data_IF_262271304552
#
_entry.id   IF_262271304552
#
_cell.length_a   1.000
_cell.length_b   1.000
_cell.length_c   1.000
_cell.angle_alpha   90.00
_cell.angle_beta   90.00
_cell.angle_gamma   90.00
#
_symmetry.space_group_name_H-M   'P 1'
#
loop_
_entity.id
_entity.type
_entity.pdbx_description
1 polymer ?
#
# COMPACT_ATOMS: atom_id res chain seq x y z
N UNK A 1 18.64 41.93 4.35
CA UNK A 1 17.51 41.39 4.33
C UNK A 1 16.56 41.21 3.09
N UNK A 2 18.02 40.67 2.09
CA UNK A 2 17.56 40.08 0.92
C UNK A 2 17.32 38.93 0.55
N UNK A 3 18.30 37.71 1.33
CA UNK A 3 18.23 36.32 1.51
C UNK A 3 17.08 35.73 2.05
N UNK A 4 16.07 36.86 2.80
CA UNK A 4 14.51 35.82 3.41
C UNK A 4 13.49 35.83 2.27
N UNK A 5 13.74 37.00 1.49
CA UNK A 5 12.75 37.09 0.04
C UNK A 5 13.06 36.67 -1.02
N UNK A 6 14.34 35.91 -1.34
CA UNK A 6 14.79 35.33 -2.19
C UNK A 6 14.19 33.81 -2.26
N UNK A 7 14.96 33.63 -0.86
CA UNK A 7 14.19 31.92 -0.39
C UNK A 7 12.45 31.28 0.01
N UNK A 8 12.08 32.71 -0.28
CA UNK A 8 10.45 32.73 -0.13
C UNK A 8 10.00 32.61 -1.60
N UNK A 9 10.54 33.04 -2.83
CA UNK A 9 10.10 33.06 -3.96
C UNK A 9 10.43 31.99 -4.64
N UNK A 10 11.65 31.22 -3.52
CA UNK A 10 12.01 29.61 -4.13
C UNK A 10 11.14 28.79 -3.71
N UNK A 11 10.58 29.10 -2.70
CA UNK A 11 9.41 27.81 -1.92
C UNK A 11 8.03 27.77 -2.73
N UNK A 12 7.89 29.43 -3.17
CA UNK A 12 6.64 29.59 -3.63
C UNK A 12 7.05 28.68 -5.30
N UNK A 13 7.87 28.91 -5.85
CA UNK A 13 8.31 28.15 -7.65
C UNK A 13 8.19 26.89 -7.57
N UNK A 14 8.38 25.81 -6.58
CA UNK A 14 8.91 25.06 -6.10
C UNK A 14 7.19 24.43 -5.70
N UNK A 15 6.16 24.89 -4.86
CA UNK A 15 5.19 24.50 -4.74
C UNK A 15 3.79 24.49 -5.74
N UNK A 16 4.18 25.65 -6.72
CA UNK A 16 3.33 25.49 -7.95
C UNK A 16 3.65 24.49 -8.79
N UNK A 17 4.95 24.44 -9.17
CA UNK A 17 5.75 23.45 -10.15
C UNK A 17 4.57 21.36 -9.66
N UNK A 18 4.24 21.15 -8.89
CA UNK A 18 3.63 20.43 -8.75
C UNK A 18 2.11 20.23 -8.42
N UNK A 19 1.09 21.36 -9.05
CA UNK A 19 -0.20 21.69 -9.08
C UNK A 19 -0.83 21.06 -10.78
N UNK A 20 0.65 21.34 -11.81
CA UNK A 20 0.48 20.88 -12.88
C UNK A 20 -0.05 19.70 -13.57
N UNK A 21 -0.74 18.69 -13.56
CA UNK A 21 -1.28 17.49 -14.45
C UNK A 21 -1.99 17.52 -15.39
N UNK A 22 -1.76 17.37 -16.66
CA UNK A 22 -2.75 17.22 -17.81
C UNK A 22 -4.04 16.62 -17.61
N UNK A 23 -4.92 17.21 -17.27
CA UNK A 23 -6.49 16.43 -17.11
C UNK A 23 -6.92 15.05 -17.98
N UNK A 24 -6.36 14.97 -19.83
CA UNK A 24 -6.84 14.69 -20.60
C UNK A 24 -6.16 13.49 -21.18
N UNK A 25 -5.99 12.35 -20.15
CA UNK A 25 -5.72 10.83 -20.46
C UNK A 25 -6.74 9.96 -20.11
N UNK A 26 -8.28 9.69 -21.32
CA UNK A 26 -8.78 8.56 -20.64
C UNK A 26 -8.06 7.33 -20.71
N UNK A 27 -8.38 6.63 -19.86
CA UNK A 27 -8.09 4.65 -19.42
C UNK A 27 -6.53 4.35 -19.49
N UNK A 28 -5.40 5.24 -19.30
CA UNK A 28 -3.87 5.08 -19.10
C UNK A 28 -3.33 5.56 -18.03
N UNK A 29 -2.74 5.03 -16.64
CA UNK A 29 -2.37 6.00 -15.71
C UNK A 29 -1.34 5.78 -16.49
N UNK A 30 -0.44 7.01 -16.92
CA UNK A 30 0.74 7.67 -17.23
C UNK A 30 1.46 7.10 -16.78
N UNK A 31 2.65 6.22 -17.39
CA UNK A 31 3.42 5.88 -16.79
C UNK A 31 5.11 6.23 -17.81
N UNK A 32 5.47 7.61 -17.21
CA UNK A 32 6.64 8.17 -17.31
C UNK A 32 7.87 7.24 -17.70
N UNK A 33 7.80 6.40 -17.05
CA UNK A 33 9.16 5.53 -16.70
C UNK A 33 8.91 4.07 -16.93
N UNK A 34 7.97 3.79 -17.47
CA UNK A 34 8.01 2.54 -18.07
C UNK A 34 9.39 1.64 -18.47
N UNK A 35 9.81 1.94 -18.96
CA UNK A 35 11.38 1.73 -20.13
C UNK A 35 12.10 1.18 -18.71
N UNK A 36 12.57 2.19 -17.59
CA UNK A 36 13.23 2.04 -16.54
C UNK A 36 12.31 0.72 -15.72
N UNK A 37 11.11 1.05 -15.37
CA UNK A 37 9.99 0.18 -14.37
C UNK A 37 9.91 -1.01 -14.82
N UNK A 38 9.92 -1.43 -16.20
CA UNK A 38 10.24 -2.45 -16.61
C UNK A 38 11.46 -3.48 -16.28
N UNK A 39 12.45 -2.59 -17.23
CA UNK A 39 14.00 -3.04 -16.33
C UNK A 39 14.02 -3.49 -15.14
N UNK A 40 13.60 -2.86 -13.78
CA UNK A 40 13.73 -2.78 -12.43
C UNK A 40 12.67 -4.45 -12.22
N UNK A 41 11.64 -3.94 -12.91
CA UNK A 41 10.80 -5.12 -12.44
C UNK A 41 11.28 -6.94 -13.20
N UNK A 42 11.98 -6.93 -14.20
CA UNK A 42 12.48 -8.02 -14.75
C UNK A 42 13.82 -8.30 -13.80
N UNK A 43 14.37 -7.60 -13.30
CA UNK A 43 15.38 -8.14 -12.30
C UNK A 43 14.97 -8.20 -10.79
N UNK A 44 13.85 -7.67 -10.70
CA UNK A 44 13.31 -8.01 -9.66
C UNK A 44 12.38 -9.65 -9.81
N UNK A 45 12.11 -9.73 -10.78
CA UNK A 45 11.10 -10.89 -11.36
C UNK A 45 12.04 -12.38 -11.67
N UNK A 46 13.45 -12.30 -11.99
CA UNK A 46 13.72 -13.15 -12.75
C UNK A 46 15.02 -13.52 -12.04
N UNK A 47 15.41 -12.17 -11.41
CA UNK A 47 16.38 -12.37 -10.35
C UNK A 47 16.12 -12.41 -9.12
N UNK A 48 16.07 -11.16 -8.30
CA UNK A 48 16.27 -11.51 -6.91
C UNK A 48 14.86 -12.31 -5.96
N UNK A 49 13.80 -12.48 -6.15
CA UNK A 49 12.95 -13.26 -6.29
C UNK A 49 13.47 -14.92 -6.51
N UNK A 50 13.57 -15.48 -7.98
CA UNK A 50 13.90 -17.01 -7.65
C UNK A 50 15.14 -17.37 -6.84
N UNK A 51 16.02 -16.32 -7.19
CA UNK A 51 17.49 -16.45 -5.93
C UNK A 51 17.50 -16.46 -4.90
N UNK A 52 16.81 -15.23 -4.62
CA UNK A 52 16.97 -14.91 -3.03
C UNK A 52 15.60 -14.85 -2.27
N UNK A 53 14.82 -13.97 -2.65
CA UNK A 53 13.60 -13.99 -2.04
C UNK A 53 12.32 -15.32 -1.75
N UNK A 54 12.10 -16.16 -2.82
CA UNK A 54 11.44 -17.24 -2.80
C UNK A 54 11.92 -18.24 -1.97
N UNK A 55 13.60 -18.59 -2.37
CA UNK A 55 13.73 -19.47 -1.29
C UNK A 55 13.92 -18.73 0.39
N UNK A 56 14.41 -17.96 0.74
CA UNK A 56 14.17 -17.64 1.99
C UNK A 56 12.67 -17.69 2.49
N UNK A 57 11.84 -17.48 2.14
CA UNK A 57 9.95 -17.36 1.97
C UNK A 57 10.05 -18.66 2.01
N UNK A 58 10.15 -19.82 1.34
CA UNK A 58 10.00 -21.32 1.43
C UNK A 58 10.36 -21.85 2.84
N UNK A 59 11.78 -21.24 2.98
CA UNK A 59 12.62 -21.72 4.27
C UNK A 59 11.77 -21.15 5.83
N UNK A 60 11.36 -19.82 5.63
CA UNK A 60 10.35 -19.10 6.33
C UNK A 60 8.82 -20.11 6.59
N UNK A 61 8.02 -20.43 5.59
CA UNK A 61 7.19 -20.99 5.97
C UNK A 61 7.12 -22.52 6.21
N UNK A 62 8.71 -23.41 5.58
CA UNK A 62 8.81 -24.73 6.09
C UNK A 62 9.27 -24.68 7.63
N UNK A 63 10.38 -23.42 8.06
CA UNK A 63 10.95 -23.81 9.22
C UNK A 63 9.93 -23.64 10.36
N UNK A 64 9.43 -21.91 10.07
CA UNK A 64 9.00 -20.80 11.51
C UNK A 64 7.40 -21.14 11.78
N UNK A 65 7.50 -21.73 12.70
CA UNK A 65 5.69 -22.58 12.69
C UNK A 65 5.11 -20.98 12.69
N UNK A 66 4.04 -21.67 12.76
CA UNK A 66 2.34 -20.69 12.28
C UNK A 66 2.31 -19.39 13.44
N UNK A 67 2.32 -20.07 15.25
CA UNK A 67 2.36 -18.84 16.09
C UNK A 67 3.03 -17.85 16.28
N UNK A 68 4.43 -18.51 16.02
CA UNK A 68 5.51 -16.90 15.57
C UNK A 68 5.26 -16.31 14.29
N UNK A 69 4.71 -17.10 13.60
CA UNK A 69 4.43 -16.14 11.90
C UNK A 69 3.35 -15.12 11.90
N UNK A 70 2.43 -15.85 13.31
CA UNK A 70 1.15 -14.65 13.16
C UNK A 70 1.68 -13.43 14.53
N UNK A 71 2.36 -14.23 15.10
CA UNK A 71 2.77 -13.28 16.32
C UNK A 71 3.63 -11.91 16.30
N UNK A 72 4.40 -12.21 15.45
CA UNK A 72 5.20 -11.29 14.60
C UNK A 72 4.92 -10.36 13.34
N UNK A 73 3.98 -11.31 12.59
CA UNK A 73 2.83 -10.37 12.05
C UNK A 73 1.90 -9.30 12.81
N UNK A 74 1.50 -9.60 13.95
CA UNK A 74 0.63 -8.54 14.82
C UNK A 74 1.31 -7.99 15.26
N UNK A 75 2.34 -8.60 15.71
CA UNK A 75 3.16 -7.20 16.58
C UNK A 75 3.94 -6.14 15.66
N UNK A 76 4.16 -6.54 14.42
CA UNK A 76 4.65 -5.40 13.52
C UNK A 76 3.47 -4.69 12.57
N UNK A 77 2.09 -5.29 12.80
CA UNK A 77 1.38 -4.51 12.20
C UNK A 77 0.64 -3.42 13.59
N UNK A 78 0.66 -4.14 14.80
CA UNK A 78 0.79 -3.44 15.67
C UNK A 78 1.42 -2.05 16.13
N UNK A 79 2.76 -1.92 15.59
CA UNK A 79 3.43 -0.66 15.23
C UNK A 79 2.65 0.45 14.49
N UNK A 80 1.93 0.29 13.66
CA UNK A 80 1.51 0.71 12.63
C UNK A 80 -0.09 1.69 12.91
N UNK A 81 -0.75 1.32 13.95
CA UNK A 81 -2.14 1.38 14.49
C UNK A 81 -1.81 2.75 14.69
N UNK A 82 -1.48 3.36 15.67
CA UNK A 82 -1.07 4.71 15.70
C UNK A 82 -1.18 5.43 14.79
N UNK A 83 -0.95 5.06 13.97
CA UNK A 83 -0.53 5.96 12.64
C UNK A 83 -1.54 6.02 11.68
N UNK A 84 -2.18 4.65 11.45
CA UNK A 84 -3.55 4.92 11.46
C UNK A 84 -4.55 5.43 12.05
N UNK A 85 -4.77 5.49 13.34
CA UNK A 85 -5.59 6.09 14.20
C UNK A 85 -5.52 7.85 13.59
N UNK A 86 -3.97 8.17 13.57
CA UNK A 86 -4.03 9.62 13.65
C UNK A 86 -4.48 10.06 11.66
N UNK A 87 -4.07 9.52 11.09
CA UNK A 87 -4.46 9.47 9.59
C UNK A 87 -6.13 9.17 9.37
N UNK A 88 -6.81 8.19 10.28
CA UNK A 88 -8.08 7.97 9.93
C UNK A 88 -8.79 9.23 10.77
N UNK A 89 -8.16 10.37 11.75
CA UNK A 89 -8.53 11.41 12.33
C UNK A 89 -8.49 12.54 11.02
N UNK A 90 -7.01 12.66 11.05
CA UNK A 90 -6.71 13.42 9.69
C UNK A 90 -8.07 13.68 8.54
N UNK A 91 -8.31 12.35 7.78
CA UNK A 91 -9.46 12.27 7.04
C UNK A 91 -10.95 12.46 7.26
N UNK A 92 -10.93 12.78 8.57
CA UNK A 92 -12.26 12.95 9.37
C UNK A 92 -13.28 12.27 9.58
N UNK A 93 -12.49 10.89 9.86
CA UNK A 93 -13.23 9.95 10.74
C UNK A 93 -13.14 9.21 12.20
N UNK A 94 -13.54 10.13 12.95
CA UNK A 94 -13.29 9.50 14.45
C UNK A 94 -13.57 8.05 14.68
N UNK A 95 -14.64 7.58 14.03
CA UNK A 95 -15.45 6.33 14.26
C UNK A 95 -14.29 5.06 14.40
N UNK A 96 -13.33 5.24 12.81
CA UNK A 96 -12.27 4.12 12.61
C UNK A 96 -10.82 4.58 13.41
N UNK A 97 -10.76 6.11 13.62
CA UNK A 97 -9.19 6.73 14.69
C UNK A 97 -9.70 5.39 16.08
N UNK A 98 -10.61 5.56 16.27
CA UNK A 98 -10.73 4.91 17.80
C UNK A 98 -11.44 3.53 17.63
N UNK A 99 -11.63 2.61 16.64
CA UNK A 99 -10.52 0.92 16.31
C UNK A 99 -9.77 1.12 16.27
N UNK A 100 -8.56 1.57 15.30
CA UNK A 100 -7.41 1.55 15.52
C UNK A 100 -6.87 2.00 16.98
N UNK A 101 -7.28 2.92 17.73
CA UNK A 101 -6.89 3.43 19.56
C UNK A 101 -7.32 1.73 19.73
N UNK A 102 -8.53 1.18 20.06
CA UNK A 102 -8.73 -0.05 20.88
C UNK A 102 -7.79 -1.07 20.69
N UNK A 103 -7.67 -1.15 18.87
CA UNK A 103 -6.73 -2.23 18.86
C UNK A 103 -5.26 -2.30 19.20
N UNK A 104 -4.79 -0.84 19.21
CA UNK A 104 -3.27 -0.66 19.44
C UNK A 104 -3.32 -0.74 20.88
N UNK A 105 -4.31 -0.44 21.89
CA UNK A 105 -4.41 -0.61 23.60
C UNK A 105 -4.37 -2.10 23.81
N UNK A 106 -5.42 -2.66 23.37
CA UNK A 106 -5.61 -4.01 23.60
C UNK A 106 -4.56 -4.52 23.55
N UNK A 107 -4.46 -4.94 22.50
CA UNK A 107 -2.82 -5.86 21.80
C UNK A 107 -1.70 -5.67 22.18
N UNK A 108 -1.19 -4.09 22.78
CA UNK A 108 -0.18 -3.22 23.42
C UNK A 108 -0.46 -4.52 25.10
N UNK A 109 -1.42 -3.72 25.68
CA UNK A 109 -1.34 -4.19 27.22
C UNK A 109 -1.55 -5.73 27.07
N UNK A 110 -2.88 -6.39 26.44
CA UNK A 110 -3.08 -7.48 27.23
C UNK A 110 -2.82 -8.60 26.07
N UNK A 111 -2.32 -8.49 24.68
CA UNK A 111 -1.74 -8.97 23.65
C UNK A 111 -0.34 -9.69 23.79
N UNK A 112 0.35 -8.55 24.99
CA UNK A 112 2.02 -9.19 24.95
C UNK A 112 3.05 -7.63 24.12
N UNK A 113 2.56 -7.33 24.17
CA UNK A 113 3.06 -6.05 23.54
C UNK A 113 2.75 -6.00 21.82
N UNK A 114 1.89 -6.78 21.49
CA UNK A 114 1.14 -7.17 20.23
C UNK A 114 0.97 -8.09 19.72
N UNK A 115 1.91 -9.23 20.15
CA UNK A 115 1.96 -10.89 19.66
C UNK A 115 0.85 -10.95 19.67
N UNK A 116 -0.14 -10.88 20.54
CA UNK A 116 -1.82 -11.79 20.67
C UNK A 116 -2.70 -10.49 20.11
N UNK A 117 -3.22 -10.50 18.95
CA UNK A 117 -4.29 -10.13 18.18
C UNK A 117 -5.50 -9.71 19.47
N UNK A 118 -5.53 -9.82 20.63
CA UNK A 118 -6.58 -9.95 21.77
C UNK A 118 -8.38 -8.37 21.20
N UNK A 119 -7.46 -7.71 20.27
CA UNK A 119 -8.89 -6.79 19.67
C UNK A 119 -9.73 -7.70 18.80
N UNK A 120 -8.93 -7.96 17.97
CA UNK A 120 -9.96 -9.05 16.58
C UNK A 120 -10.32 -10.04 17.57
N UNK A 121 -10.07 -10.80 18.66
CA UNK A 121 -10.52 -11.69 19.04
C UNK A 121 -12.03 -11.55 20.19
N UNK A 122 -12.13 -10.20 20.51
CA UNK A 122 -12.45 -9.82 21.68
C UNK A 122 -14.17 -9.23 20.96
N UNK A 123 -13.47 -8.79 19.34
CA UNK A 123 -14.77 -7.67 18.76
C UNK A 123 -14.43 -8.06 16.99
N UNK A 124 -15.65 -8.64 16.60
CA UNK A 124 -15.20 -8.81 14.71
C UNK A 124 -15.07 -7.22 14.03
N UNK A 125 -15.46 -5.98 14.76
CA UNK A 125 -15.67 -4.59 14.16
C UNK A 125 -13.55 -4.27 14.42
N UNK A 126 -13.10 -4.97 15.70
CA UNK A 126 -11.48 -4.36 15.94
C UNK A 126 -10.83 -5.76 15.21
N UNK A 127 -11.59 -6.57 13.66
CA UNK A 127 -10.33 -7.31 13.25
C UNK A 127 -9.29 -6.32 12.80
N UNK A 128 -8.59 -7.21 12.75
CA UNK A 128 -7.27 -6.44 11.76
C UNK A 128 -7.51 -5.55 9.99
N UNK A 129 -7.32 -4.73 10.38
CA UNK A 129 -7.34 -4.08 9.10
C UNK A 129 -6.03 -3.90 8.06
N UNK A 130 -5.73 -2.98 6.62
CA UNK A 130 -4.27 -3.33 5.63
C UNK A 130 -4.41 -1.14 7.05
N UNK A 131 -3.19 -1.27 6.40
CA UNK A 131 -2.41 -0.09 7.85
C UNK A 131 -3.21 1.18 6.60
N UNK A 132 -3.27 2.33 6.97
CA UNK A 132 -4.25 3.55 6.47
C UNK A 132 -2.89 4.48 6.92
N UNK A 133 -2.17 5.40 6.17
CA UNK A 133 -0.66 5.55 6.88
C UNK A 133 -1.13 7.48 5.61
N UNK A 134 -0.20 8.20 5.64
CA UNK A 134 -0.29 9.36 5.35
C UNK A 134 -0.51 9.52 3.58
N UNK A 135 -0.10 8.49 3.12
CA UNK A 135 0.03 8.79 1.63
C UNK A 135 -1.47 8.69 1.07
N UNK A 136 -2.13 7.60 1.81
CA UNK A 136 -3.53 7.15 1.80
C UNK A 136 -4.25 8.25 2.16
N UNK A 137 -4.43 9.19 3.47
CA UNK A 137 -4.55 10.72 3.33
C UNK A 137 -4.51 11.66 2.64
N UNK A 138 -3.54 12.13 1.60
CA UNK A 138 -2.89 12.53 0.46
C UNK A 138 -4.50 12.05 -0.14
N UNK A 139 -4.10 10.32 -0.65
CA UNK A 139 -5.04 10.07 -1.75
C UNK A 139 -6.57 10.42 -1.57
N UNK A 140 -6.82 10.45 -0.09
CA UNK A 140 -8.45 11.03 0.58
C UNK A 140 -8.85 12.59 -0.11
N UNK A 141 -7.33 13.21 -0.09
CA UNK A 141 -7.86 14.54 -0.13
C UNK A 141 -6.95 14.80 -1.57
N UNK A 142 -7.56 13.83 -2.45
CA UNK A 142 -7.19 13.96 -4.40
C UNK A 142 -5.96 14.37 -4.58
N UNK A 143 -4.74 13.92 -3.80
CA UNK A 143 -3.44 14.55 -4.34
C UNK A 143 -3.35 13.25 -5.43
N UNK A 144 -2.65 14.04 -6.24
CA UNK A 144 -2.02 12.99 -7.02
C UNK A 144 -1.03 11.70 -6.96
N UNK A 145 -0.60 10.81 -7.41
CA UNK A 145 0.28 9.61 -7.55
C UNK A 145 1.85 10.28 -7.41
N UNK A 146 2.24 11.21 -8.24
CA UNK A 146 3.39 11.31 -8.84
C UNK A 146 3.70 9.69 -10.19
N UNK A 147 4.66 10.08 -10.19
CA UNK A 147 5.46 8.94 -11.60
C UNK A 147 5.33 7.80 -10.72
N UNK A 148 4.56 6.72 -10.99
CA UNK A 148 5.22 5.32 -10.94
C UNK A 148 6.61 4.86 -10.89
N UNK A 149 7.47 4.31 -10.29
CA UNK A 149 8.85 3.61 -10.32
C UNK A 149 8.73 2.62 -9.80
N UNK A 150 9.18 1.66 -10.39
CA UNK A 150 9.49 0.17 -10.06
C UNK A 150 11.52 0.24 -9.38
N UNK A 151 11.27 0.10 -8.12
CA UNK A 151 12.55 0.23 -7.37
C UNK A 151 13.13 -1.18 -7.19
N UNK A 152 14.41 -1.24 -7.70
CA UNK A 152 15.01 -2.45 -7.50
C UNK A 152 15.35 -3.13 -6.27
N UNK A 153 14.94 -4.62 -5.57
CA UNK A 153 14.73 -4.89 -4.14
C UNK A 153 13.80 -4.49 -3.37
N UNK A 154 13.24 -2.97 -3.78
CA UNK A 154 11.99 -2.44 -3.02
C UNK A 154 10.75 -3.07 -3.52
N UNK A 155 10.72 -2.61 -5.21
CA UNK A 155 9.22 -3.24 -5.61
C UNK A 155 8.37 -1.77 -6.04
N UNK A 156 7.38 -1.72 -6.26
CA UNK A 156 6.58 -0.93 -6.63
C UNK A 156 6.43 0.82 -5.65
N UNK A 157 6.88 1.70 -6.34
CA UNK A 157 7.06 2.69 -5.65
C UNK A 157 6.38 3.84 -5.91
N UNK A 158 5.53 4.77 -4.99
CA UNK A 158 5.06 6.30 -5.59
C UNK A 158 5.51 7.46 -5.00
N UNK A 159 5.85 8.88 -4.94
CA UNK A 159 5.72 9.41 -4.22
C UNK A 159 4.69 10.11 -3.55
N UNK A 160 3.71 9.90 -3.49
CA UNK A 160 2.37 9.70 -2.63
C UNK A 160 2.41 9.14 -1.78
N UNK A 161 2.28 7.50 -1.92
CA UNK A 161 2.05 7.09 -0.97
C UNK A 161 3.46 6.62 0.04
N UNK A 162 4.52 5.58 -0.96
CA UNK A 162 5.54 5.41 -0.17
C UNK A 162 6.39 6.34 0.08
N UNK A 163 6.57 7.56 -0.37
CA UNK A 163 6.96 8.89 0.01
C UNK A 163 6.16 9.30 1.23
N UNK A 164 4.73 10.13 0.89
CA UNK A 164 4.09 10.52 1.81
C UNK A 164 4.17 9.56 3.18
N UNK A 165 3.82 8.43 3.39
CA UNK A 165 4.15 7.38 4.23
C UNK A 165 5.08 7.73 5.87
N UNK A 166 6.24 8.37 4.92
CA UNK A 166 7.18 8.23 5.52
C UNK A 166 7.06 10.08 7.24
N UNK A 167 5.64 10.23 6.48
CA UNK A 167 5.71 11.36 7.39
C UNK A 167 5.30 10.87 8.76
N UNK A 168 4.41 9.51 8.99
CA UNK A 168 4.12 8.95 9.97
C UNK A 168 5.37 8.32 10.72
N UNK A 169 6.44 8.47 10.38
CA UNK A 169 8.12 8.26 10.76
C UNK A 169 8.48 9.67 12.09
N UNK A 170 7.81 10.85 12.05
CA UNK A 170 7.79 11.78 12.78
C UNK A 170 7.35 12.15 13.87
N UNK A 171 6.29 11.12 14.21
CA UNK A 171 5.53 10.99 15.69
C UNK A 171 5.65 9.51 16.22
N UNK A 172 5.32 9.34 17.31
CA UNK A 172 5.21 7.83 17.96
C UNK A 172 4.09 6.96 17.23
N UNK A 173 4.12 5.53 17.05
CA UNK A 173 5.01 4.60 17.74
C UNK A 173 6.60 4.37 17.01
N UNK A 174 6.08 4.60 15.00
CA UNK A 174 7.24 4.73 14.49
C UNK A 174 8.19 5.18 14.58
N UNK A 175 8.15 6.67 15.02
CA UNK A 175 9.38 7.74 15.50
C UNK A 175 10.52 6.81 16.14
N UNK A 176 9.76 6.04 17.50
CA UNK A 176 11.05 5.14 17.94
C UNK A 176 11.56 3.92 17.68
N UNK A 177 11.28 3.59 16.20
CA UNK A 177 12.38 3.11 15.88
C UNK A 177 13.15 3.23 15.38
N UNK A 178 14.68 2.67 15.77
CA UNK A 178 15.85 3.26 14.83
C UNK A 178 15.87 2.29 13.04
N UNK A 179 16.94 3.34 12.46
CA UNK A 179 17.09 2.52 11.04
C UNK A 179 16.48 1.08 10.54
N UNK A 180 17.46 0.30 11.64
CA UNK A 180 17.84 -1.11 11.54
C UNK A 180 16.29 -1.97 11.90
N UNK A 181 15.80 -1.40 13.10
CA UNK A 181 14.50 -1.96 13.54
C UNK A 181 13.87 -1.79 12.30
N UNK A 182 13.48 -0.37 11.22
CA UNK A 182 12.64 -0.31 10.27
C UNK A 182 12.87 -0.89 9.17
N UNK A 183 14.23 -1.02 8.74
CA UNK A 183 14.76 -2.13 8.03
C UNK A 183 14.44 -3.59 8.24
N UNK A 184 14.43 -4.01 9.55
CA UNK A 184 13.94 -5.50 9.81
C UNK A 184 12.66 -5.65 9.88
N UNK A 185 11.88 -4.66 10.12
CA UNK A 185 10.47 -4.70 10.06
C UNK A 185 10.18 -4.82 8.43
N UNK A 186 10.38 -4.20 7.38
CA UNK A 186 9.91 -4.35 5.99
C UNK A 186 10.68 -5.55 5.64
N UNK A 187 11.77 -5.98 6.49
CA UNK A 187 12.00 -7.30 5.99
C UNK A 187 11.28 -8.27 6.06
N UNK A 188 10.70 -8.72 7.62
CA UNK A 188 10.04 -9.80 7.90
C UNK A 188 8.82 -9.27 7.20
N UNK A 189 7.92 -8.26 7.20
CA UNK A 189 6.79 -8.30 6.47
C UNK A 189 6.62 -8.67 4.81
N UNK A 190 8.19 -8.07 4.52
CA UNK A 190 8.29 -8.70 2.96
C UNK A 190 8.32 -10.06 2.54
N UNK A 191 9.29 -10.85 3.75
CA UNK A 191 9.36 -12.59 3.54
C UNK A 191 7.60 -13.11 3.95
N UNK A 192 6.87 -12.50 4.67
CA UNK A 192 5.89 -12.67 5.30
C UNK A 192 4.37 -13.05 4.27
N UNK A 193 4.63 -11.73 3.47
CA UNK A 193 3.57 -11.48 2.03
C UNK A 193 4.58 -12.84 1.24
N UNK A 194 5.74 -12.32 1.20
CA UNK A 194 5.95 -13.46 -0.05
C UNK A 194 5.83 -14.67 0.17
N UNK A 195 5.76 -15.07 1.37
CA UNK A 195 5.36 -16.96 1.88
C UNK A 195 4.06 -16.97 2.18
N UNK A 196 3.19 -16.16 2.09
CA UNK A 196 1.70 -16.17 1.98
C UNK A 196 1.52 -16.34 0.06
N UNK A 197 2.02 -15.83 -0.49
CA UNK A 197 1.88 -15.44 -1.62
C UNK A 197 2.25 -16.73 -3.01
N UNK A 198 3.39 -17.67 -1.85
CA UNK A 198 3.83 -18.96 -2.54
C UNK A 198 2.65 -19.42 -3.66
N UNK A 199 1.68 -20.18 -2.96
CA UNK A 199 0.79 -20.97 -3.92
C UNK A 199 -0.09 -19.87 -4.79
N UNK A 200 -0.02 -19.07 -4.68
CA UNK A 200 -0.79 -17.68 -5.83
C UNK A 200 0.09 -17.54 -7.26
N UNK A 201 1.45 -17.91 -6.86
CA UNK A 201 2.67 -17.41 -7.78
C UNK A 201 2.40 -17.82 -9.34
N UNK A 202 1.63 -18.86 -9.37
CA UNK A 202 1.09 -19.40 -10.73
C UNK A 202 -0.17 -17.98 -11.39
N UNK A 203 -0.40 -17.35 -11.01
CA UNK A 203 -1.65 -16.32 -11.68
C UNK A 203 -0.84 -15.42 -11.65
N UNK A 204 0.17 -14.41 -11.41
CA UNK A 204 1.58 -13.64 -11.94
C UNK A 204 1.91 -14.23 -13.46
N UNK A 205 2.38 -15.71 -13.08
CA UNK A 205 3.23 -16.40 -14.16
C UNK A 205 2.33 -16.67 -15.07
N UNK A 206 1.05 -16.88 -15.34
CA UNK A 206 0.31 -17.13 -16.25
C UNK A 206 -0.41 -15.89 -17.18
N UNK A 207 0.23 -14.84 -16.36
CA UNK A 207 -0.43 -13.49 -16.89
C UNK A 207 0.18 -12.90 -18.57
N UNK A 208 -0.14 -12.94 -19.58
CA UNK A 208 0.23 -12.04 -20.62
C UNK A 208 1.19 -11.08 -20.18
N UNK A 209 1.12 -9.88 -19.69
CA UNK A 209 1.95 -8.53 -18.78
C UNK A 209 2.10 -8.68 -17.64
N UNK A 210 3.49 -9.29 -17.02
CA UNK A 210 3.05 -9.22 -15.39
C UNK A 210 3.56 -8.00 -14.48
N UNK A 211 4.39 -7.41 -15.30
CA UNK A 211 4.54 -5.93 -14.69
C UNK A 211 3.26 -5.22 -15.13
N UNK A 212 2.45 -5.21 -16.15
CA UNK A 212 1.11 -4.48 -16.43
C UNK A 212 0.16 -4.64 -15.11
N UNK A 213 -0.25 -6.14 -14.86
CA UNK A 213 -1.03 -6.73 -13.81
C UNK A 213 -0.59 -6.12 -12.35
N UNK A 214 0.82 -6.19 -12.18
CA UNK A 214 1.60 -5.98 -10.81
C UNK A 214 1.44 -4.33 -10.47
N UNK A 215 1.26 -3.43 -11.94
CA UNK A 215 1.64 -1.96 -11.69
C UNK A 215 -0.19 -1.66 -11.58
N UNK A 216 -1.40 -2.47 -12.24
CA UNK A 216 -2.65 -1.65 -11.50
C UNK A 216 -2.92 -2.47 -10.01
N UNK A 217 -2.13 -3.52 -9.69
CA UNK A 217 -2.89 -4.25 -8.69
C UNK A 217 -1.94 -3.63 -7.48
N UNK A 218 -1.21 -2.88 -7.43
CA UNK A 218 -0.61 -1.76 -7.30
C UNK A 218 -1.50 -0.80 -6.82
N UNK A 219 -2.09 -0.20 -7.73
CA UNK A 219 -2.86 0.80 -8.25
C UNK A 219 -4.55 1.11 -7.35
N UNK A 220 -4.90 -0.40 -8.07
CA UNK A 220 -5.81 -0.67 -6.97
C UNK A 220 -6.29 -0.64 -6.00
N UNK A 221 -4.77 -1.20 -4.88
CA UNK A 221 -4.74 -1.20 -3.58
C UNK A 221 -4.83 -0.03 -3.41
N UNK A 222 -4.03 1.02 -3.61
CA UNK A 222 -3.61 2.49 -3.20
C UNK A 222 -4.81 3.09 -3.09
N UNK A 223 -5.47 3.38 -4.43
CA UNK A 223 -6.90 3.83 -4.60
C UNK A 223 -8.53 2.72 -3.57
N UNK A 224 -8.45 1.69 -3.31
CA UNK A 224 -9.12 1.22 -2.12
C UNK A 224 -8.67 1.62 -0.89
N UNK A 225 -7.60 2.54 -0.66
CA UNK A 225 -7.07 2.61 0.85
C UNK A 225 -7.48 3.85 0.68
N UNK A 226 -7.38 4.25 -0.39
CA UNK A 226 -7.50 6.31 -0.29
C UNK A 226 -9.07 6.47 -0.02
N UNK A 227 -10.19 5.63 -0.63
CA UNK A 227 -10.98 5.85 -0.59
C UNK A 227 -12.28 4.89 0.83
N UNK A 228 -11.31 4.88 1.76
CA UNK A 228 -12.06 4.57 3.34
C UNK A 228 -12.71 2.36 2.79
N UNK A 229 -11.89 2.46 2.12
CA UNK A 229 -12.71 0.54 1.48
C UNK A 229 -13.59 0.41 0.43
N UNK A 230 -13.87 1.38 -0.25
CA UNK A 230 -14.63 1.13 -1.28
C UNK A 230 -14.12 1.17 -2.57
N UNK A 231 -14.11 0.59 -4.14
CA UNK A 231 -13.68 1.10 -5.04
C UNK A 231 -15.00 1.35 -5.51
N UNK A 232 -14.71 2.78 -6.54
CA UNK A 232 -15.92 3.04 -7.41
C UNK A 232 -15.76 2.05 -8.46
N UNK A 233 -16.53 1.25 -9.10
CA UNK A 233 -16.55 0.34 -10.49
C UNK A 233 -16.38 1.27 -11.14
N UNK A 234 -15.19 0.68 -12.16
CA UNK A 234 -15.10 2.08 -13.29
C UNK A 234 -15.77 1.75 -14.44
N UNK A 235 -16.51 2.39 -14.70
CA UNK A 235 -17.21 2.69 -15.78
C UNK A 235 -16.68 2.33 -17.06
N UNK A 236 -16.62 0.43 -17.27
CA UNK A 236 -16.62 0.55 -18.31
C UNK A 236 -17.17 0.97 -19.77
N UNK A 237 -16.58 1.70 -20.52
CA UNK A 237 -17.05 2.53 -21.61
C UNK A 237 -17.86 1.89 -22.49
N UNK A 238 -17.40 0.26 -23.07
CA UNK A 238 -17.92 -0.63 -23.81
C UNK A 238 -19.40 -1.46 -22.89
N UNK A 239 -19.55 -1.28 -21.62
CA UNK A 239 -20.80 -1.31 -20.53
C UNK A 239 -22.07 -1.64 -21.35
N UNK A 240 -22.29 -0.32 -22.06
CA UNK A 240 -23.67 0.24 -22.87
C UNK A 240 -23.82 -0.50 -24.30
N UNK A 241 -22.56 -1.00 -24.60
CA UNK A 241 -22.39 -1.95 -25.57
C UNK A 241 -22.82 -3.12 -25.37
N UNK A 242 -21.99 -4.11 -24.32
CA UNK A 242 -22.33 -5.27 -23.55
C UNK A 242 -23.25 -5.27 -23.10
N UNK A 243 -24.37 -4.66 -22.76
CA UNK A 243 -25.69 -4.68 -22.93
C UNK A 243 -27.07 -4.52 -23.58
N UNK A 244 -26.58 -3.71 -24.60
CA UNK A 244 -27.18 -3.61 -25.85
C UNK A 244 -26.67 -5.69 -26.01
N UNK A 245 -26.09 -6.10 -26.49
CA UNK A 245 -25.71 -6.92 -26.60
C UNK A 245 -26.42 -8.22 -26.23
N UNK A 246 -26.64 -8.25 -24.79
CA UNK A 246 -27.42 -8.85 -23.89
C UNK A 246 -28.90 -9.06 -24.20
N UNK A 247 -29.19 -7.84 -23.81
CA UNK A 247 -30.45 -7.57 -24.04
C UNK A 247 -30.84 -7.72 -25.41
N UNK A 248 -30.53 -7.82 -26.76
CA UNK A 248 -31.11 -8.26 -27.89
C UNK A 248 -30.54 -9.93 -27.94
N UNK A 249 -29.60 -10.68 -26.92
CA UNK A 249 -30.01 -11.99 -26.27
C UNK A 249 -31.04 -12.56 -25.74
N UNK A 250 -31.62 -12.18 -25.19
CA UNK A 250 -32.89 -12.04 -24.23
C UNK A 250 -34.33 -11.86 -24.80
N UNK A 251 -33.78 -10.59 -25.95
CA UNK A 251 -35.16 -10.05 -26.53
C UNK A 251 -35.84 -11.23 -27.66
N UNK A 252 -34.57 -12.68 -28.16
CA UNK A 252 -34.30 -13.40 -29.25
C UNK A 252 -35.04 -14.76 -28.41
N UNK A 253 -35.26 -14.49 -27.56
CA UNK A 253 -36.28 -15.89 -26.66
C UNK A 253 -37.70 -15.38 -26.48
#
# INVERSE_FOLDING_TARGET
>A
MNFRLTGLAFATVLLVGCASAPQDEPQGRSDPLEGFNRTMFDFNYNVLDPYVLRPVAVAWRDYVPMPARNGLSNFTSNLEEPASMVNAFLKGDPYRGMIHFNRFFLNTLLGMGGLIDVAGMANPKLAREEPNRFGSTLGHYDVGYGPYVMLPGYGSFTLREDGGDWADTVYPVLSYLTFWMSAGKWVVEGIETRAQLLDSDGLLRNSSDPYVMMREAYFQRHDFLARGGSLKPEENPNAKAIQGDLDDIDSAK
#
